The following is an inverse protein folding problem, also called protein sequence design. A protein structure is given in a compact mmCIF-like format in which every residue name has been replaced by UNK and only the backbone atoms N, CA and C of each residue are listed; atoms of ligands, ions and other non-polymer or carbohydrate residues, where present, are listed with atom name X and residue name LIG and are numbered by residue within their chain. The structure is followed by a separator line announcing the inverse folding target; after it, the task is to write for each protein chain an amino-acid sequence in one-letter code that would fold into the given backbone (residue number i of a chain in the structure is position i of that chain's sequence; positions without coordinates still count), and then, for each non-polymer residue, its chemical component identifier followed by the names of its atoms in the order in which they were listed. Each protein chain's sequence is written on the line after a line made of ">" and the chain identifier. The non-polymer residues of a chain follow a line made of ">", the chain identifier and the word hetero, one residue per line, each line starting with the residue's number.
data_IF_605964985166
#
_entry.id   IF_605964985166
#
_cell.length_a   1.000
_cell.length_b   1.000
_cell.length_c   1.000
_cell.angle_alpha   90.00
_cell.angle_beta   90.00
_cell.angle_gamma   90.00
#
_symmetry.space_group_name_H-M   'P 1'
#
loop_
_entity.id
_entity.type
_entity.pdbx_description
1 polymer ?
#
# COMPACT_ATOMS: atom_id res chain seq x y z
N UNK A 1 2.37 7.96 -2.23
CA UNK A 1 3.21 9.14 -1.87
C UNK A 1 3.83 8.68 -0.66
N UNK A 2 4.62 9.28 -0.15
CA UNK A 2 5.09 9.25 1.14
C UNK A 2 5.63 10.82 1.67
N UNK A 3 5.22 10.52 3.24
CA UNK A 3 5.61 12.05 3.37
C UNK A 3 5.92 11.74 5.47
N UNK A 4 7.47 12.10 5.83
CA UNK A 4 7.25 12.23 7.01
C UNK A 4 6.17 12.71 7.86
N UNK A 5 5.61 11.65 8.95
CA UNK A 5 5.04 12.53 10.26
C UNK A 5 5.92 12.39 11.36
N UNK A 6 5.53 13.63 12.18
CA UNK A 6 6.00 13.99 13.51
C UNK A 6 5.48 12.59 15.08
N UNK A 7 5.46 11.31 14.58
CA UNK A 7 4.76 10.33 15.45
C UNK A 7 5.99 8.93 15.00
N UNK A 8 5.59 8.49 15.61
CA UNK A 8 6.20 7.13 15.88
C UNK A 8 5.40 5.91 15.40
N UNK A 9 4.38 6.16 14.48
CA UNK A 9 3.98 5.15 13.93
C UNK A 9 3.67 5.90 12.40
N UNK A 10 3.47 4.41 11.92
CA UNK A 10 3.15 5.10 10.21
C UNK A 10 1.76 4.36 9.70
N UNK A 11 0.83 5.61 9.33
CA UNK A 11 -0.30 5.56 8.47
C UNK A 11 -0.39 5.39 7.41
N UNK A 12 -1.89 4.82 7.42
CA UNK A 12 -1.83 4.18 5.28
C UNK A 12 -3.11 4.83 5.25
N UNK A 13 -3.22 5.55 4.25
CA UNK A 13 -4.26 6.11 3.74
C UNK A 13 -4.38 5.10 2.06
N UNK A 14 -5.26 4.87 1.90
CA UNK A 14 -5.86 4.08 0.20
C UNK A 14 -6.97 4.52 -0.18
N UNK A 15 -6.58 5.02 -1.34
CA UNK A 15 -7.80 6.06 -2.31
C UNK A 15 -7.89 4.90 -3.64
N UNK A 16 -9.19 3.98 -3.59
CA UNK A 16 -9.34 3.53 -4.61
C UNK A 16 -10.12 4.06 -5.87
N UNK A 17 -9.53 4.77 -7.16
CA UNK A 17 -10.40 5.82 -7.68
C UNK A 17 -11.77 4.64 -8.85
N UNK A 18 -12.73 5.41 -8.87
CA UNK A 18 -13.39 4.80 -9.94
C UNK A 18 -13.17 4.23 -10.79
N UNK A 19 -12.16 4.12 -11.24
CA UNK A 19 -11.24 4.00 -12.68
C UNK A 19 -11.06 2.33 -12.49
N UNK A 20 -10.65 1.73 -11.09
CA UNK A 20 -10.40 0.75 -10.50
C UNK A 20 -11.80 -0.47 -11.06
N UNK A 21 -13.31 -0.03 -10.69
CA UNK A 21 -14.40 -0.85 -11.31
C UNK A 21 -15.42 -0.45 -9.91
N UNK A 22 -16.35 -1.93 -9.98
CA UNK A 22 -17.41 -1.63 -9.09
C UNK A 22 -16.85 -1.36 -7.22
N UNK A 23 -17.97 -1.71 -6.29
CA UNK A 23 -17.49 -1.11 -4.99
C UNK A 23 -16.80 -2.46 -4.70
N UNK A 24 -17.50 -3.67 -4.90
CA UNK A 24 -16.79 -4.81 -4.72
C UNK A 24 -15.17 -5.22 -4.86
N UNK A 25 -14.38 -4.56 -6.11
CA UNK A 25 -13.27 -4.50 -6.80
C UNK A 25 -12.46 -3.70 -5.71
N UNK A 26 -12.96 -2.29 -5.58
CA UNK A 26 -12.45 -1.67 -4.66
C UNK A 26 -12.27 -2.05 -3.24
N UNK A 27 -13.24 -2.12 -2.77
CA UNK A 27 -13.19 -3.03 -1.37
C UNK A 27 -11.94 -4.26 -1.39
N UNK A 28 -12.00 -5.06 -2.63
CA UNK A 28 -11.33 -5.98 -2.29
C UNK A 28 -9.48 -5.50 -2.53
N UNK A 29 -9.35 -4.60 -3.71
CA UNK A 29 -8.09 -4.06 -3.52
C UNK A 29 -7.39 -3.42 -1.98
N UNK A 30 -8.62 -2.65 -1.44
CA UNK A 30 -8.44 -2.07 -0.50
C UNK A 30 -7.90 -2.85 0.95
N UNK A 31 -8.49 -4.61 0.89
CA UNK A 31 -8.11 -5.23 1.82
C UNK A 31 -7.12 -5.89 1.32
N UNK A 32 -6.66 -6.13 0.34
CA UNK A 32 -5.38 -6.58 0.33
C UNK A 32 -4.48 -5.96 0.27
N UNK A 33 -4.60 -4.87 -0.05
CA UNK A 33 -3.24 -3.41 0.64
C UNK A 33 -3.13 -3.39 1.88
N UNK A 34 -4.37 -3.10 2.93
CA UNK A 34 -4.58 -3.85 4.42
C UNK A 34 -3.65 -4.57 4.99
N UNK A 35 -4.08 -5.54 4.82
CA UNK A 35 -3.59 -7.31 4.64
C UNK A 35 -2.19 -7.12 4.23
N UNK A 36 -1.31 -6.58 3.34
CA UNK A 36 0.25 -6.44 3.24
C UNK A 36 0.82 -5.11 4.03
N UNK A 37 0.18 -4.26 4.55
CA UNK A 37 0.55 -3.72 5.67
C UNK A 37 0.75 -3.31 7.11
N UNK A 38 -0.52 -4.51 7.18
CA UNK A 38 -0.64 -5.46 8.74
C UNK A 38 0.65 -6.33 8.85
N UNK A 39 0.76 -7.31 7.98
CA UNK A 39 1.74 -8.16 8.10
C UNK A 39 2.89 -8.00 7.98
N UNK A 40 3.36 -6.76 7.09
CA UNK A 40 4.42 -6.14 7.16
C UNK A 40 4.98 -4.81 8.19
N UNK A 41 4.05 -4.39 9.30
CA UNK A 41 4.05 -3.26 9.70
C UNK A 41 5.85 -3.07 10.30
N UNK A 42 6.21 -4.06 10.96
CA UNK A 42 7.44 -3.80 11.41
C UNK A 42 8.63 -3.99 10.36
N UNK A 43 8.20 -4.24 9.33
CA UNK A 43 9.34 -4.11 8.02
C UNK A 43 9.13 -2.23 7.27
N UNK A 44 7.77 -2.19 7.24
CA UNK A 44 8.06 -0.11 7.03
C UNK A 44 8.30 0.70 7.86
N UNK A 45 9.56 1.67 7.09
CA UNK A 45 9.80 2.85 8.16
C UNK A 45 8.90 3.59 9.10
N UNK A 46 9.18 3.56 9.96
CA UNK A 46 8.08 4.45 11.28
C UNK A 46 8.12 5.85 10.71
N UNK A 47 7.24 6.41 11.13
CA UNK A 47 6.86 7.90 11.13
C UNK A 47 6.54 8.81 9.95
N UNK A 48 5.40 7.23 9.08
CA UNK A 48 5.27 8.28 7.46
C UNK A 48 3.90 7.83 7.62
N UNK A 49 3.19 9.15 6.85
CA UNK A 49 2.07 8.94 6.10
C UNK A 49 2.11 8.51 4.73
N UNK A 50 2.08 7.03 4.45
CA UNK A 50 1.47 6.88 2.56
C UNK A 50 0.73 6.68 2.72
N UNK A 51 0.59 7.34 1.09
CA UNK A 51 -0.97 7.67 1.08
C UNK A 51 -0.80 6.74 -0.68
N UNK A 52 -1.14 5.44 -1.19
CA UNK A 52 -1.72 4.60 -1.73
C UNK A 52 -2.75 5.11 -2.95
N UNK A 53 -2.55 5.23 -4.03
CA UNK A 53 -3.92 5.46 -5.04
C UNK A 53 -3.75 4.42 -6.17
N UNK A 54 -4.77 3.74 -5.59
CA UNK A 54 -5.14 2.32 -6.86
C UNK A 54 -5.90 2.82 -8.18
N UNK A 55 -5.26 2.96 -8.72
CA UNK A 55 -5.82 3.95 -10.46
C UNK A 55 -6.53 2.62 -11.35
N UNK A 56 -5.57 1.47 -11.78
CA UNK A 56 -6.04 0.27 -12.50
C UNK A 56 -5.86 -1.23 -11.28
N UNK A 57 -6.13 -1.91 -11.94
CA UNK A 57 -6.61 -3.17 -10.73
C UNK A 57 -6.78 -4.27 -11.97
N UNK A 58 -6.07 -5.01 -12.16
CA UNK A 58 -6.72 -6.46 -12.88
C UNK A 58 -7.25 -7.25 -12.42
N UNK A 59 -8.47 -8.62 -12.81
CA UNK A 59 -9.29 -9.14 -12.39
C UNK A 59 -8.55 -9.86 -11.42
N UNK A 60 -6.85 -10.23 -11.96
CA UNK A 60 -6.37 -11.31 -11.79
C UNK A 60 -5.54 -10.47 -10.11
N UNK A 61 -5.96 -9.64 -9.57
CA UNK A 61 -5.35 -9.01 -8.54
C UNK A 61 -5.52 -10.03 -7.04
N UNK A 62 -4.76 -10.54 -6.93
CA UNK A 62 -3.98 -11.54 -5.70
C UNK A 62 -3.17 -11.15 -4.85
N UNK A 63 -2.86 -11.62 -3.51
CA UNK A 63 -1.89 -11.38 -2.59
C UNK A 63 -0.62 -10.88 -2.95
N UNK A 64 -0.40 -12.17 -3.78
CA UNK A 64 1.46 -12.25 -4.13
C UNK A 64 1.72 -11.08 -5.19
N UNK A 65 0.57 -10.64 -5.72
CA UNK A 65 0.87 -9.60 -6.69
C UNK A 65 0.95 -8.13 -6.06
N UNK A 66 0.13 -7.73 -5.05
CA UNK A 66 0.01 -7.07 -4.10
C UNK A 66 1.73 -7.01 -2.98
N UNK A 67 1.79 -8.02 -2.90
CA UNK A 67 3.48 -8.31 -2.01
C UNK A 67 4.85 -8.13 -2.87
N UNK A 68 4.89 -8.20 -4.03
CA UNK A 68 5.70 -8.36 -4.87
C UNK A 68 5.75 -6.48 -4.97
N UNK A 69 4.66 -5.81 -5.91
CA UNK A 69 4.84 -4.54 -6.01
C UNK A 69 4.59 -3.71 -4.75
N UNK A 70 4.15 -3.73 -3.16
CA UNK A 70 4.46 -3.35 -2.57
C UNK A 70 5.77 -3.35 -1.60
N UNK A 71 6.02 -4.66 -1.89
CA UNK A 71 6.86 -4.64 -1.12
C UNK A 71 8.38 -4.36 -2.02
N UNK A 72 8.60 -3.92 -2.74
CA UNK A 72 9.55 -3.27 -3.36
C UNK A 72 9.31 -2.08 -2.83
N UNK A 73 8.40 -1.26 -2.87
CA UNK A 73 8.32 -0.05 -2.94
C UNK A 73 8.32 0.29 -1.31
N UNK A 74 7.90 -0.40 -0.37
CA UNK A 74 7.50 -0.52 1.18
C UNK A 74 8.11 -0.75 2.00
N UNK A 75 8.84 -2.10 1.90
CA UNK A 75 9.99 -2.61 2.24
C UNK A 75 10.91 -2.41 1.81
N UNK A 76 12.29 -2.44 3.77
CA UNK A 76 13.66 -2.01 3.56
C UNK A 76 14.39 -2.71 2.51
N UNK A 77 13.92 -2.72 1.26
CA UNK A 77 15.85 -2.62 0.40
C UNK A 77 16.42 -1.26 0.75
N UNK A 78 17.42 -1.33 0.25
CA UNK A 78 17.97 -0.24 0.28
C UNK A 78 18.27 0.66 -0.69
N UNK A 79 16.73 1.32 -0.54
CA UNK A 79 16.47 2.62 -1.60
C UNK A 79 15.29 3.40 -0.45
N UNK A 80 15.56 4.29 0.29
CA UNK A 80 15.19 5.88 0.62
C UNK A 80 14.66 6.46 -0.06
N UNK A 81 14.73 6.22 -2.06
CA UNK A 81 14.89 6.74 -2.90
C UNK A 81 16.58 7.47 -2.88
N UNK A 82 17.50 7.20 -4.07
CA UNK A 82 18.55 7.52 -3.78
C UNK A 82 18.38 9.10 -4.11
#
# INVERSE_FOLDING_TARGET
>A
SFKQNRRDITRLGITASKRVGNAVKRNRTKRLIREFFRLNKQQIPKGYDISIIALRVTDALNICTVQEELGALLLKNDNPFS
#
